data_IF_790012635021
#
_entry.id   IF_790012635021
#
_cell.length_a   1.000
_cell.length_b   1.000
_cell.length_c   1.000
_cell.angle_alpha   90.00
_cell.angle_beta   90.00
_cell.angle_gamma   90.00
#
_symmetry.space_group_name_H-M   'P 1'
#
loop_
_entity.id
_entity.type
_entity.pdbx_description
1 polymer ?
#
# COMPACT_ATOMS: atom_id res chain seq x y z
N UNK A 1 43.18 -29.70 10.42
CA UNK A 1 42.21 -29.42 8.74
C UNK A 1 41.03 -29.05 9.38
N UNK A 2 40.90 -27.70 9.61
CA UNK A 2 39.07 -27.02 10.40
C UNK A 2 38.83 -26.33 8.67
N UNK A 3 37.28 -27.08 8.70
CA UNK A 3 36.68 -26.43 7.56
C UNK A 3 35.71 -25.81 7.75
N UNK A 4 36.53 -23.97 7.84
CA UNK A 4 35.28 -22.96 7.79
C UNK A 4 34.09 -23.10 7.01
N UNK A 5 33.29 -23.33 7.22
CA UNK A 5 32.07 -23.18 6.35
C UNK A 5 31.45 -21.89 6.33
N UNK A 6 31.74 -21.35 5.16
CA UNK A 6 30.95 -19.78 5.16
C UNK A 6 29.83 -19.77 4.93
N UNK A 7 29.02 -19.78 6.09
CA UNK A 7 27.27 -19.99 5.59
C UNK A 7 27.35 -18.72 5.24
N UNK A 8 27.31 -18.32 3.67
CA UNK A 8 26.68 -16.77 3.07
C UNK A 8 25.11 -16.90 3.44
N UNK A 9 24.52 -16.71 4.20
CA UNK A 9 23.19 -16.43 4.00
C UNK A 9 23.17 -15.03 3.03
N UNK A 10 22.46 -15.78 1.86
CA UNK A 10 21.73 -14.67 1.09
C UNK A 10 20.70 -14.35 1.62
N UNK A 11 20.55 -13.04 2.36
CA UNK A 11 18.71 -12.13 2.55
C UNK A 11 19.10 -11.59 0.93
N UNK A 12 17.62 -12.60 0.65
CA UNK A 12 16.84 -12.46 -0.78
C UNK A 12 16.71 -10.81 0.28
N UNK A 13 16.75 -9.74 -0.16
CA UNK A 13 15.92 -8.53 0.42
C UNK A 13 14.59 -8.85 -0.93
N UNK A 14 13.90 -9.35 -0.71
CA UNK A 14 12.47 -9.08 -1.07
C UNK A 14 12.09 -7.62 -0.70
N UNK A 15 12.04 -6.87 -1.76
CA UNK A 15 11.35 -5.38 -1.05
C UNK A 15 10.07 -5.14 -0.97
N UNK A 16 9.14 -6.43 -0.83
CA UNK A 16 8.01 -6.69 -0.52
C UNK A 16 7.40 -7.71 0.09
N UNK A 17 7.01 -7.50 1.12
CA UNK A 17 5.86 -8.59 2.11
C UNK A 17 4.55 -8.61 1.53
N UNK A 18 3.89 -10.12 1.44
CA UNK A 18 2.80 -9.94 1.02
C UNK A 18 1.86 -9.92 2.00
N UNK A 19 0.67 -9.27 1.85
CA UNK A 19 -0.25 -9.23 3.26
C UNK A 19 -1.91 -9.12 2.57
N UNK A 20 -2.54 -10.24 3.12
CA UNK A 20 -3.82 -10.14 2.83
C UNK A 20 -4.76 -10.71 4.23
N UNK A 21 -6.05 -10.73 3.81
CA UNK A 21 -7.12 -10.48 5.20
C UNK A 21 -8.44 -10.48 3.96
N UNK A 22 -9.83 -10.59 5.28
CA UNK A 22 -10.74 -10.69 4.63
C UNK A 22 -11.22 -9.18 3.78
N UNK A 23 -10.82 -9.86 2.20
CA UNK A 23 -11.45 -8.76 1.31
C UNK A 23 -10.37 -8.08 0.67
N UNK A 24 -9.25 -8.49 1.05
CA UNK A 24 -8.29 -7.39 0.41
C UNK A 24 -6.85 -8.48 0.29
N UNK A 25 -6.32 -8.30 -0.87
CA UNK A 25 -4.44 -8.77 -0.70
C UNK A 25 -4.18 -7.50 -1.41
N UNK A 26 -2.11 -7.69 -1.02
CA UNK A 26 -1.56 -6.30 -1.33
C UNK A 26 -0.23 -6.73 -0.69
N UNK A 27 0.81 -6.25 -1.67
CA UNK A 27 1.94 -6.22 -1.04
C UNK A 27 2.61 -4.59 -0.53
N UNK A 28 3.48 -4.94 0.30
CA UNK A 28 3.90 -3.71 1.60
C UNK A 28 5.34 -4.10 0.70
N UNK A 29 5.69 -2.37 0.78
CA UNK A 29 6.95 -2.26 0.04
C UNK A 29 7.86 -1.28 1.31
N UNK A 30 9.21 -1.42 0.97
CA UNK A 30 10.26 -1.68 1.81
C UNK A 30 10.01 0.42 1.46
N UNK A 31 11.27 0.79 2.80
CA UNK A 31 11.20 2.56 2.66
C UNK A 31 12.31 2.28 1.78
N UNK A 32 13.19 1.63 1.21
CA UNK A 32 14.18 1.20 0.57
C UNK A 32 13.63 0.91 -1.33
N UNK A 33 12.79 1.09 -1.41
CA UNK A 33 11.79 1.20 -2.60
C UNK A 33 11.83 2.17 -3.09
N UNK A 34 12.68 2.19 -4.58
CA UNK A 34 13.12 3.49 -5.37
C UNK A 34 12.42 3.43 -6.99
N UNK A 35 11.77 4.28 -7.11
CA UNK A 35 11.45 4.24 -8.62
C UNK A 35 11.12 5.37 -9.16
N UNK A 36 11.94 5.73 -10.08
CA UNK A 36 11.98 7.09 -10.62
C UNK A 36 10.59 7.85 -11.49
N UNK A 37 9.51 7.14 -11.66
CA UNK A 37 8.01 7.51 -12.21
C UNK A 37 7.26 7.74 -10.83
N UNK A 38 7.59 6.98 -9.59
CA UNK A 38 7.06 6.91 -8.60
C UNK A 38 7.37 7.78 -7.06
N UNK A 39 7.19 9.22 -7.75
CA UNK A 39 7.50 10.64 -6.89
C UNK A 39 6.28 10.25 -5.44
N UNK A 40 6.82 10.10 -4.51
CA UNK A 40 5.93 10.28 -2.78
C UNK A 40 6.22 11.40 -3.06
N UNK A 41 5.26 12.17 -1.27
CA UNK A 41 5.13 13.54 -1.40
C UNK A 41 6.50 13.87 -0.73
N UNK A 42 7.09 12.91 -0.26
CA UNK A 42 8.07 12.95 1.06
C UNK A 42 9.12 12.16 0.97
N UNK A 43 10.59 12.56 1.10
CA UNK A 43 11.47 11.89 1.78
C UNK A 43 11.78 11.23 2.70
N UNK A 44 10.92 11.14 3.37
CA UNK A 44 10.65 10.69 5.28
C UNK A 44 10.01 9.40 5.13
N UNK A 45 10.50 8.32 4.50
CA UNK A 45 10.12 6.79 4.44
C UNK A 45 10.20 6.32 5.43
N UNK A 46 9.12 4.90 5.67
CA UNK A 46 9.33 4.05 6.40
C UNK A 46 8.41 2.89 5.77
N UNK A 47 8.61 1.70 6.23
CA UNK A 47 8.81 0.37 5.79
C UNK A 47 7.05 0.36 6.71
N UNK A 48 5.62 -0.59 6.14
CA UNK A 48 4.89 -0.95 6.97
C UNK A 48 5.11 -1.80 7.94
N UNK A 49 4.05 -1.76 8.44
CA UNK A 49 4.22 -3.19 9.52
C UNK A 49 3.01 -3.94 8.85
N UNK A 50 2.72 -4.94 9.50
CA UNK A 50 1.40 -6.23 8.92
C UNK A 50 0.45 -5.47 9.95
N UNK A 51 0.48 -4.75 10.96
CA UNK A 51 -0.27 -4.63 12.01
C UNK A 51 -0.01 -2.65 11.19
N UNK A 52 0.27 -2.02 10.92
CA UNK A 52 -0.20 -0.66 10.35
C UNK A 52 -0.97 -1.07 9.10
N UNK A 53 -0.84 -2.08 8.25
CA UNK A 53 -1.72 -2.52 7.33
C UNK A 53 -3.15 -2.79 7.59
N UNK A 54 -3.32 -3.59 8.54
CA UNK A 54 -4.20 -4.06 9.60
C UNK A 54 -5.50 -2.67 10.18
N UNK A 55 -4.74 -2.06 10.53
CA UNK A 55 -5.15 -0.57 10.99
C UNK A 55 -6.07 0.19 9.35
N UNK A 56 -4.64 0.15 8.81
CA UNK A 56 -5.28 0.97 7.60
C UNK A 56 -6.65 0.44 7.10
N UNK A 57 -6.54 -1.44 6.42
CA UNK A 57 -8.10 -1.85 6.18
C UNK A 57 -9.17 -1.50 7.28
N UNK A 58 -8.71 -1.77 8.76
CA UNK A 58 -9.56 -1.31 8.89
C UNK A 58 -10.52 -0.38 9.07
N UNK A 59 -9.69 1.07 8.50
CA UNK A 59 -10.06 2.46 8.45
C UNK A 59 -10.89 2.50 7.21
N UNK A 60 -10.25 1.65 6.22
CA UNK A 60 -10.64 1.77 4.79
C UNK A 60 -12.22 1.23 4.71
N UNK A 61 -12.34 0.20 5.46
CA UNK A 61 -13.83 -0.56 5.49
C UNK A 61 -15.04 0.47 6.09
N UNK A 62 -14.36 1.07 7.51
CA UNK A 62 -15.27 2.13 7.87
C UNK A 62 -15.49 3.50 7.27
N UNK A 63 -14.61 3.96 6.47
CA UNK A 63 -15.10 5.04 5.44
C UNK A 63 -15.96 4.58 4.00
N UNK A 64 -16.05 2.93 3.75
CA UNK A 64 -16.77 2.80 3.10
C UNK A 64 -17.81 2.41 3.38
N UNK A 65 -18.35 1.96 4.59
CA UNK A 65 -19.79 1.71 5.22
C UNK A 65 -19.97 3.39 5.05
N UNK A 66 -19.57 4.14 5.92
CA UNK A 66 -19.92 5.45 6.09
C UNK A 66 -20.22 6.37 4.53
N UNK A 67 -19.60 6.33 3.45
CA UNK A 67 -19.93 6.51 2.34
C UNK A 67 -21.10 6.01 1.93
N UNK A 68 -21.02 4.49 2.27
CA UNK A 68 -22.41 3.91 2.04
C UNK A 68 -23.61 4.37 2.33
N UNK A 69 -23.00 4.66 3.76
CA UNK A 69 -24.56 4.51 4.91
C UNK A 69 -24.92 5.93 4.75
N UNK A 70 -24.19 6.83 4.21
CA UNK A 70 -24.34 8.62 4.20
C UNK A 70 -24.77 9.01 3.08
N UNK A 71 -24.47 8.21 2.00
CA UNK A 71 -24.77 8.39 0.20
C UNK A 71 -23.74 9.88 0.18
N UNK A 72 -22.83 9.88 0.70
CA UNK A 72 -21.65 10.68 0.69
C UNK A 72 -21.10 10.86 -0.46
N UNK A 73 -20.55 11.89 -1.60
CA UNK A 73 -20.11 11.83 -2.69
C UNK A 73 -18.52 11.72 -2.11
N UNK A 74 -18.00 10.89 -2.72
CA UNK A 74 -16.52 11.10 -2.50
C UNK A 74 -16.12 12.60 -3.45
N UNK A 75 -15.06 13.28 -2.81
CA UNK A 75 -14.64 14.37 -3.74
C UNK A 75 -13.72 13.84 -4.89
N UNK A 76 -13.06 12.98 -4.65
CA UNK A 76 -12.38 12.48 -5.74
C UNK A 76 -13.52 11.70 -6.46
N UNK A 77 -13.59 11.68 -7.72
CA UNK A 77 -14.40 10.74 -8.51
C UNK A 77 -13.64 9.48 -9.20
N UNK A 78 -12.66 9.69 -8.59
CA UNK A 78 -11.69 7.78 -9.15
C UNK A 78 -12.02 6.83 -8.11
N UNK A 79 -12.18 7.53 -6.28
CA UNK A 79 -12.37 6.91 -5.31
C UNK A 79 -13.48 5.80 -5.65
N UNK A 80 -13.33 4.80 -5.11
CA UNK A 80 -14.23 3.63 -5.51
C UNK A 80 -14.13 2.63 -4.05
N UNK A 81 -14.61 3.34 -2.95
CA UNK A 81 -14.73 2.68 -1.82
C UNK A 81 -15.78 1.78 -1.40
N UNK A 82 -16.91 1.81 -2.34
CA UNK A 82 -17.72 0.83 -2.35
C UNK A 82 -17.73 -0.80 -3.08
N UNK A 83 -16.27 -0.88 -3.57
CA UNK A 83 -16.14 -2.24 -4.27
C UNK A 83 -14.73 -2.16 -3.78
N UNK A 84 -14.00 -1.92 -2.62
CA UNK A 84 -12.74 -2.20 -2.53
C UNK A 84 -12.24 -3.43 -2.12
N UNK A 85 -12.90 -4.73 -2.24
CA UNK A 85 -12.39 -5.88 -2.58
C UNK A 85 -12.27 -6.71 -3.93
N UNK A 86 -12.57 -5.44 -5.23
CA UNK A 86 -12.20 -5.70 -6.39
C UNK A 86 -10.55 -5.65 -6.93
N UNK A 87 -10.29 -4.72 -5.86
CA UNK A 87 -8.85 -4.33 -5.83
C UNK A 87 -7.53 -5.02 -5.10
N UNK A 88 -6.51 -5.23 -5.44
CA UNK A 88 -5.65 -5.32 -4.88
C UNK A 88 -4.52 -4.41 -4.49
N UNK A 89 -4.08 -4.52 -4.01
CA UNK A 89 -3.15 -3.15 -2.92
C UNK A 89 -1.82 -2.53 -2.93
N UNK A 90 -1.27 -2.21 -3.01
CA UNK A 90 0.45 -1.85 -2.82
C UNK A 90 0.33 -1.03 -1.83
N UNK A 91 1.39 -1.15 -0.50
CA UNK A 91 1.22 -0.38 0.03
C UNK A 91 2.36 0.78 0.50
N UNK A 92 2.92 2.00 0.46
CA UNK A 92 3.90 2.54 0.99
C UNK A 92 3.80 3.44 1.92
N UNK A 93 4.59 3.51 3.04
CA UNK A 93 5.12 4.39 4.20
C UNK A 93 5.80 5.52 3.76
N UNK A 94 5.02 6.85 4.55
CA UNK A 94 5.69 8.18 4.04
C UNK A 94 5.57 8.79 5.66
N UNK A 95 6.20 9.72 5.85
CA UNK A 95 6.08 10.82 7.09
C UNK A 95 5.61 12.04 6.17
N UNK A 96 4.67 12.47 6.77
CA UNK A 96 4.20 13.86 6.33
C UNK A 96 4.76 14.85 6.81
N UNK A 97 5.52 16.60 6.97
CA UNK A 97 6.22 17.39 6.94
C UNK A 97 5.48 17.59 8.46
N UNK A 98 4.58 17.15 9.14
CA UNK A 98 3.93 17.36 10.74
C UNK A 98 4.43 16.14 11.54
N UNK A 99 5.43 14.71 10.85
CA UNK A 99 6.12 13.70 11.49
C UNK A 99 4.64 12.95 11.62
N UNK A 100 3.44 13.14 11.04
CA UNK A 100 2.21 12.02 10.85
C UNK A 100 2.68 10.64 9.65
N UNK A 101 2.47 9.93 10.67
CA UNK A 101 2.80 8.39 9.35
C UNK A 101 1.45 8.20 8.68
N UNK A 102 1.85 8.74 7.35
CA UNK A 102 0.83 8.08 6.13
C UNK A 102 1.35 6.51 5.77
N UNK A 103 -0.37 5.79 5.00
CA UNK A 103 0.09 5.09 4.37
C UNK A 103 -0.55 5.18 2.76
N UNK A 104 0.29 5.57 1.93
CA UNK A 104 -0.27 5.35 0.54
C UNK A 104 -0.60 4.24 -0.02
N UNK A 105 -1.51 4.23 -0.16
CA UNK A 105 -2.27 3.05 -0.93
C UNK A 105 -2.80 2.85 -2.05
N UNK A 106 -1.94 2.25 -3.17
CA UNK A 106 -2.14 1.96 -4.69
C UNK A 106 -3.27 0.95 -5.17
N UNK A 107 -4.50 1.24 -5.44
CA UNK A 107 -5.59 0.22 -5.48
C UNK A 107 -5.32 -0.39 -7.02
N UNK A 108 -5.10 -1.13 -7.51
CA UNK A 108 -5.07 -1.91 -8.31
C UNK A 108 -6.41 -3.02 -8.96
N UNK A 109 -7.09 -3.15 -9.79
CA UNK A 109 -7.98 -3.27 -9.95
C UNK A 109 -7.53 -5.51 -10.34
N UNK A 110 -8.14 -5.93 -9.96
CA UNK A 110 -7.92 -7.59 -10.01
C UNK A 110 -7.93 -7.69 -10.93
N UNK A 111 -9.08 -7.90 -12.31
CA UNK A 111 -8.79 -8.56 -13.56
C UNK A 111 -7.69 -7.57 -14.58
N UNK A 112 -7.23 -6.14 -14.05
CA UNK A 112 -6.17 -5.54 -14.76
C UNK A 112 -4.19 -6.04 -13.84
N UNK A 113 -4.29 -6.59 -13.00
CA UNK A 113 -3.24 -6.13 -11.84
C UNK A 113 -2.15 -7.19 -13.06
N UNK A 114 -0.80 -6.22 -13.32
CA UNK A 114 0.20 -6.86 -13.75
C UNK A 114 0.52 -8.03 -13.01
N UNK A 115 1.94 -8.94 -13.97
CA UNK A 115 2.89 -9.79 -12.79
C UNK A 115 3.50 -9.54 -12.26
N UNK A 116 4.11 -8.14 -12.53
CA UNK A 116 5.16 -7.43 -11.82
C UNK A 116 4.60 -6.84 -10.63
N UNK A 117 3.28 -6.54 -10.33
CA UNK A 117 2.72 -5.58 -9.63
C UNK A 117 3.10 -5.99 -7.80
N UNK A 118 3.90 -7.21 -7.54
CA UNK A 118 4.54 -7.39 -6.21
C UNK A 118 5.82 -6.90 -6.08
N UNK A 119 6.61 -6.32 -7.01
CA UNK A 119 8.23 -6.16 -7.52
C UNK A 119 8.17 -4.60 -7.81
N UNK A 120 7.02 -3.58 -8.68
CA UNK A 120 7.33 -2.47 -8.95
C UNK A 120 5.77 -1.99 -8.78
N UNK A 121 5.82 -0.49 -8.66
CA UNK A 121 4.30 0.22 -8.03
C UNK A 121 3.88 -0.58 -9.73
N UNK A 122 2.37 0.08 -9.75
CA UNK A 122 1.36 -0.05 -10.83
C UNK A 122 1.05 1.06 -10.98
N UNK A 123 1.63 2.24 -11.89
CA UNK A 123 0.74 3.55 -12.73
C UNK A 123 0.51 3.27 -14.07
N UNK A 124 -0.38 3.94 -13.64
CA UNK A 124 -1.57 3.85 -15.17
C UNK A 124 -1.62 5.02 -15.91
N UNK A 125 -0.67 5.34 -16.95
CA UNK A 125 -0.27 6.83 -17.77
C UNK A 125 -1.34 7.03 -18.25
N UNK A 126 -3.00 6.93 -18.15
CA UNK A 126 -4.15 7.14 -18.67
C UNK A 126 -4.75 7.78 -17.31
N UNK A 127 -5.55 8.99 -17.38
CA UNK A 127 -6.11 9.44 -16.18
C UNK A 127 -7.57 8.86 -15.87
N UNK A 128 -7.94 7.74 -16.44
CA UNK A 128 -8.66 7.01 -16.59
C UNK A 128 -8.43 5.84 -15.43
N UNK A 129 -9.16 6.44 -14.20
CA UNK A 129 -9.52 5.96 -12.72
C UNK A 129 -9.64 4.35 -12.57
N UNK A 130 -10.16 3.82 -13.77
CA UNK A 130 -10.87 2.60 -14.12
C UNK A 130 -10.45 1.60 -13.29
N UNK A 131 -8.47 1.47 -13.22
CA UNK A 131 -8.23 0.33 -13.31
C UNK A 131 -7.36 0.78 -11.66
N UNK A 132 -6.74 1.85 -11.93
CA UNK A 132 -5.68 2.19 -11.27
C UNK A 132 -5.70 3.79 -9.89
N UNK A 133 -6.64 3.72 -8.78
CA UNK A 133 -6.21 4.60 -7.83
C UNK A 133 -5.69 4.89 -6.45
N UNK A 134 -5.42 5.90 -6.01
CA UNK A 134 -4.64 6.22 -4.75
C UNK A 134 -5.71 6.88 -3.88
N UNK A 135 -5.46 6.65 -2.44
CA UNK A 135 -5.40 7.57 -1.18
C UNK A 135 -4.51 7.61 -0.27
N UNK A 136 -4.49 7.93 0.39
CA UNK A 136 -3.69 8.53 1.68
C UNK A 136 -4.06 8.06 2.82
N UNK A 137 -3.31 7.29 3.77
CA UNK A 137 -4.82 6.77 5.02
C UNK A 137 -3.65 7.32 6.28
N UNK A 138 -3.81 8.37 7.05
CA UNK A 138 -3.36 8.72 8.38
C UNK A 138 -3.51 7.38 9.23
N UNK A 139 -2.39 6.74 9.81
CA UNK A 139 -2.43 6.35 10.98
C UNK A 139 -2.12 6.30 11.97
N UNK A 140 -2.47 6.15 13.23
CA UNK A 140 -2.13 6.76 14.67
C UNK A 140 -0.95 5.77 14.92
N UNK A 141 0.04 6.23 15.99
CA UNK A 141 0.45 5.49 16.31
C UNK A 141 -0.22 4.36 17.68
N UNK A 142 0.11 3.09 17.31
CA UNK A 142 -0.04 2.30 18.12
C UNK A 142 0.41 2.60 19.62
N UNK A 143 -0.51 3.50 20.74
CA UNK A 143 0.19 3.56 22.12
C UNK A 143 0.42 2.15 22.69
N UNK A 144 1.64 1.43 22.79
CA UNK A 144 1.75 0.39 23.57
C UNK A 144 1.73 1.10 25.07
#
# INVERSE_FOLDING_TARGET
MSYLTLITLSLVFNNTVLVEGKGFKGYIFSKEYKNKYFVRDTDKLFTPTIENIMEVEKLLNQKSKDIKRNKLSTENKCWNYNKLCKYNRQYFGEIDENGNKMIFVNFILKKSTPEYWNKDVVIVLDDSCDYVWNDKIKIDDVQN
#
